data_IF_351520492685
#
_entry.id   IF_351520492685
#
_cell.length_a   1.000
_cell.length_b   1.000
_cell.length_c   1.000
_cell.angle_alpha   90.00
_cell.angle_beta   90.00
_cell.angle_gamma   90.00
#
_symmetry.space_group_name_H-M   'P 1'
#
loop_
_entity.id
_entity.type
_entity.pdbx_description
1 polymer ?
#
# COMPACT_ATOMS: atom_id res chain seq x y z
N UNK A 1 13.21 49.19 -28.53
CA UNK A 1 12.06 48.66 -27.73
C UNK A 1 11.12 47.68 -28.35
N UNK A 2 10.94 46.75 -27.78
CA UNK A 2 9.72 45.71 -27.77
C UNK A 2 9.28 45.25 -26.36
N UNK A 3 8.26 46.46 -25.15
CA UNK A 3 7.21 45.27 -24.77
C UNK A 3 6.88 43.83 -25.13
N UNK A 4 6.86 42.58 -24.40
CA UNK A 4 5.98 42.22 -23.43
C UNK A 4 6.53 41.35 -22.95
N UNK A 5 6.15 40.72 -21.65
CA UNK A 5 4.87 40.46 -21.17
C UNK A 5 5.18 39.45 -19.55
N UNK A 6 5.18 40.18 -18.85
CA UNK A 6 5.15 39.60 -17.26
C UNK A 6 4.19 38.24 -16.90
N UNK A 7 5.02 37.19 -16.82
CA UNK A 7 3.62 36.35 -16.43
C UNK A 7 3.45 36.40 -15.08
N UNK A 8 1.91 37.33 -14.80
CA UNK A 8 1.74 37.52 -13.31
C UNK A 8 1.07 36.06 -13.11
N UNK A 9 1.53 35.64 -11.68
CA UNK A 9 0.85 34.84 -10.88
C UNK A 9 -0.87 34.73 -10.88
N UNK A 10 -1.41 34.32 -11.51
CA UNK A 10 -2.83 33.87 -11.47
C UNK A 10 -3.29 32.91 -9.76
N UNK A 11 -3.27 33.69 -8.64
CA UNK A 11 -3.79 33.07 -7.42
C UNK A 11 -5.12 32.63 -8.05
N UNK A 12 -4.98 31.44 -8.03
CA UNK A 12 -6.85 30.93 -8.06
C UNK A 12 -7.02 30.56 -6.58
N UNK A 13 -7.75 31.30 -5.79
CA UNK A 13 -8.23 30.58 -4.32
C UNK A 13 -9.50 29.83 -4.37
N UNK A 14 -9.48 28.39 -4.21
CA UNK A 14 -9.88 28.05 -3.29
C UNK A 14 -11.92 27.52 -3.87
N UNK A 15 -11.84 26.33 -3.62
CA UNK A 15 -12.66 25.80 -2.78
C UNK A 15 -12.43 25.19 -1.74
N UNK A 16 -13.17 25.54 -0.69
CA UNK A 16 -12.89 25.24 1.13
C UNK A 16 -13.55 24.22 0.60
N UNK A 17 -13.17 23.21 0.48
CA UNK A 17 -13.66 21.28 0.67
C UNK A 17 -12.64 21.14 2.05
N UNK A 18 -13.03 20.97 2.99
CA UNK A 18 -12.52 20.17 4.48
C UNK A 18 -12.13 18.35 3.61
N UNK A 19 -10.76 18.56 3.04
CA UNK A 19 -10.23 17.89 2.99
C UNK A 19 -9.87 17.51 4.01
N UNK A 20 -10.20 15.86 4.49
CA UNK A 20 -9.12 15.10 5.50
C UNK A 20 -8.08 14.42 4.76
N UNK A 21 -7.29 15.45 4.60
CA UNK A 21 -6.05 15.25 3.96
C UNK A 21 -5.43 14.16 4.72
N UNK A 22 -5.26 12.40 4.36
CA UNK A 22 -4.24 12.56 5.42
C UNK A 22 -3.00 12.35 4.81
N UNK A 23 -2.69 12.91 3.39
CA UNK A 23 -1.31 13.10 2.97
C UNK A 23 -1.51 14.36 2.12
N UNK A 24 -0.65 15.03 2.72
CA UNK A 24 -0.99 16.64 2.97
C UNK A 24 0.30 16.82 1.37
N UNK A 25 -0.31 17.12 0.08
CA UNK A 25 0.03 17.11 -1.12
C UNK A 25 0.14 16.26 -1.65
N UNK A 26 -0.54 15.10 -1.47
CA UNK A 26 -0.64 13.89 -2.61
C UNK A 26 -2.86 14.12 -3.04
N UNK A 27 -3.06 14.58 -3.17
CA UNK A 27 -4.26 14.77 -3.62
C UNK A 27 -5.12 13.73 -4.53
N UNK A 28 -3.71 13.18 -5.55
CA UNK A 28 -4.01 12.03 -6.29
C UNK A 28 -4.52 11.31 -5.54
N UNK A 29 -4.18 10.84 -4.59
CA UNK A 29 -3.67 9.10 -3.53
C UNK A 29 -4.83 9.19 -2.79
N UNK A 30 -5.59 10.29 -2.45
CA UNK A 30 -6.70 10.04 -2.10
C UNK A 30 -8.44 10.01 -2.87
N UNK A 31 -7.91 10.45 -4.22
CA UNK A 31 -8.83 9.91 -4.87
C UNK A 31 -8.20 8.53 -6.04
N UNK A 32 -7.35 8.25 -5.60
CA UNK A 32 -7.27 7.12 -6.25
C UNK A 32 -7.63 5.72 -4.89
N UNK A 33 -7.53 6.48 -3.77
CA UNK A 33 -7.89 5.57 -2.63
C UNK A 33 -9.67 5.49 -2.61
N UNK A 34 -10.12 6.49 -2.99
CA UNK A 34 -11.62 6.74 -3.07
C UNK A 34 -12.58 5.69 -4.34
N UNK A 35 -11.58 5.57 -5.25
CA UNK A 35 -12.02 4.73 -6.41
C UNK A 35 -11.84 2.93 -5.60
N UNK A 36 -10.41 2.53 -5.27
CA UNK A 36 -9.78 0.87 -4.49
C UNK A 36 -11.27 1.09 -3.88
N UNK A 37 -11.46 1.70 -2.89
CA UNK A 37 -12.98 1.47 -1.86
C UNK A 37 -14.07 1.38 -2.43
N UNK A 38 -14.46 1.95 -3.56
CA UNK A 38 -15.69 1.59 -4.61
C UNK A 38 -15.78 0.18 -5.15
N UNK A 39 -14.65 0.16 -5.76
CA UNK A 39 -14.79 -1.57 -6.28
C UNK A 39 -14.28 -2.74 -5.33
N UNK A 40 -14.93 -2.49 -3.97
CA UNK A 40 -14.87 -3.39 -3.28
C UNK A 40 -15.97 -3.77 -2.92
N UNK A 41 -16.07 -5.10 -2.44
CA UNK A 41 -17.50 -5.38 -1.97
C UNK A 41 -18.15 -5.16 -0.46
N UNK A 42 -19.22 -4.82 -0.83
CA UNK A 42 -19.74 -4.18 0.25
C UNK A 42 -19.16 -4.94 1.97
N UNK A 43 -19.38 -6.55 1.68
CA UNK A 43 -19.07 -7.35 3.08
C UNK A 43 -18.09 -6.87 3.85
N UNK A 44 -16.75 -6.37 3.06
CA UNK A 44 -15.80 -5.87 3.82
C UNK A 44 -15.96 -4.82 4.96
N UNK A 45 -16.96 -4.02 4.68
CA UNK A 45 -17.61 -2.82 5.20
C UNK A 45 -18.63 -3.33 6.31
N UNK A 46 -18.71 -4.59 7.14
CA UNK A 46 -20.18 -5.04 7.57
C UNK A 46 -19.08 -4.83 9.09
N UNK A 47 -17.83 -4.32 9.07
CA UNK A 47 -17.30 -4.22 10.49
C UNK A 47 -17.51 -2.85 10.63
N UNK A 48 -17.99 -1.76 10.26
CA UNK A 48 -18.03 -0.33 10.11
C UNK A 48 -19.34 0.14 10.72
N UNK A 49 -19.53 0.58 11.62
CA UNK A 49 -21.14 0.83 11.88
C UNK A 49 -21.30 2.46 11.26
N UNK A 50 -22.20 2.47 10.60
CA UNK A 50 -22.91 3.34 10.27
C UNK A 50 -22.22 4.08 8.74
N UNK A 51 -21.27 3.31 8.24
CA UNK A 51 -20.89 3.66 6.90
C UNK A 51 -22.04 3.41 5.55
N UNK A 52 -22.28 4.61 4.95
CA UNK A 52 -22.96 4.42 4.04
C UNK A 52 -22.12 4.57 2.74
N UNK A 53 -22.03 3.25 2.11
CA UNK A 53 -21.32 2.94 0.73
C UNK A 53 -21.65 4.15 -0.48
N UNK A 54 -23.10 4.14 -0.54
CA UNK A 54 -23.00 5.07 -1.62
C UNK A 54 -22.77 6.62 -1.40
N UNK A 55 -22.74 6.69 -0.27
CA UNK A 55 -22.18 8.36 0.18
C UNK A 55 -20.53 8.68 0.15
N UNK A 56 -19.92 9.23 -0.86
CA UNK A 56 -18.71 9.46 -1.00
C UNK A 56 -18.55 10.38 -0.07
N UNK A 57 -18.78 11.47 0.96
CA UNK A 57 -18.52 12.03 2.08
C UNK A 57 -18.38 11.04 3.51
N UNK A 58 -19.50 9.88 3.53
CA UNK A 58 -19.28 8.98 4.42
C UNK A 58 -18.01 8.18 4.58
N UNK A 59 -17.46 7.66 3.07
CA UNK A 59 -16.44 6.68 3.29
C UNK A 59 -15.19 7.53 3.31
N UNK A 60 -15.11 8.45 3.01
CA UNK A 60 -14.14 9.44 3.17
C UNK A 60 -13.89 9.85 4.82
N UNK A 61 -15.03 10.36 5.19
CA UNK A 61 -14.92 10.62 6.70
C UNK A 61 -14.86 9.47 7.97
N UNK A 62 -14.85 7.81 7.63
CA UNK A 62 -14.87 6.47 8.05
C UNK A 62 -13.57 6.11 8.16
N UNK A 63 -13.18 6.27 6.60
CA UNK A 63 -12.29 5.11 6.10
C UNK A 63 -10.59 6.03 6.26
N UNK A 64 -10.55 7.20 6.69
CA UNK A 64 -9.30 7.92 6.54
C UNK A 64 -8.85 8.05 7.83
N UNK A 65 -9.91 8.89 8.81
CA UNK A 65 -8.98 8.10 9.93
C UNK A 65 -9.24 6.69 10.44
N UNK A 66 -9.64 5.90 10.28
CA UNK A 66 -9.22 4.00 9.85
C UNK A 66 -7.96 3.84 9.39
N UNK A 67 -7.93 4.54 8.60
CA UNK A 67 -6.19 4.26 7.73
C UNK A 67 -5.40 5.09 8.42
N UNK A 68 -5.38 5.76 9.11
CA UNK A 68 -4.65 6.94 9.81
C UNK A 68 -3.76 6.05 11.70
N UNK A 69 -5.19 5.30 11.96
CA UNK A 69 -5.36 4.48 12.72
C UNK A 69 -4.33 3.44 12.64
N UNK A 70 -4.73 3.02 11.70
CA UNK A 70 -4.06 0.92 11.79
C UNK A 70 -2.71 1.87 11.52
N UNK A 71 -2.21 2.67 10.82
CA UNK A 71 -0.41 3.15 10.65
C UNK A 71 -0.27 3.44 11.97
N UNK A 72 -0.89 3.72 13.07
CA UNK A 72 -0.51 4.53 14.88
C UNK A 72 -0.03 3.12 14.66
N UNK A 73 -1.15 2.23 14.65
CA UNK A 73 -1.06 1.09 15.59
C UNK A 73 0.40 0.30 15.41
N UNK A 74 1.04 0.49 13.42
CA UNK A 74 1.53 -0.28 13.05
C UNK A 74 2.96 0.24 13.27
N UNK A 75 3.26 1.60 13.95
CA UNK A 75 4.15 2.19 13.87
C UNK A 75 4.58 2.24 15.64
N UNK A 76 3.39 2.23 16.52
CA UNK A 76 3.56 2.06 17.97
C UNK A 76 3.74 0.35 18.08
N UNK A 77 3.84 -0.21 17.64
CA UNK A 77 3.92 -1.34 17.83
C UNK A 77 5.38 -1.98 17.22
N UNK A 78 5.92 -3.13 18.25
CA UNK A 78 7.59 -3.66 17.82
C UNK A 78 7.18 -4.96 17.35
N UNK A 79 5.95 -5.71 17.25
CA UNK A 79 5.59 -6.61 15.76
C UNK A 79 4.33 -6.64 15.72
N UNK A 80 3.57 -5.60 14.70
CA UNK A 80 2.42 -5.61 14.45
C UNK A 80 2.31 -6.77 13.62
N UNK A 81 0.64 -7.50 13.90
CA UNK A 81 -0.33 -8.42 12.87
C UNK A 81 -1.14 -8.09 12.71
N UNK A 82 -1.75 -8.59 11.80
CA UNK A 82 -3.35 -8.05 10.94
C UNK A 82 -4.45 -8.54 12.20
N UNK A 83 -4.49 -9.65 13.00
CA UNK A 83 -4.87 -10.24 13.64
C UNK A 83 -4.62 -9.16 15.04
N UNK A 84 -3.92 -8.78 15.71
CA UNK A 84 -3.93 -7.43 16.47
C UNK A 84 -3.77 -6.09 16.34
N UNK A 85 -3.63 -5.93 15.17
CA UNK A 85 -4.13 -4.41 14.78
C UNK A 85 -6.12 -5.28 14.64
N UNK A 86 -6.17 -5.65 13.94
CA UNK A 86 -7.93 -5.87 13.97
C UNK A 86 -8.45 -6.22 15.59
N UNK A 87 -7.97 -6.52 16.55
CA UNK A 87 -7.99 -7.00 18.18
C UNK A 87 -8.32 -5.41 18.48
N UNK A 88 -6.95 -4.41 18.33
CA UNK A 88 -7.01 -3.11 18.87
C UNK A 88 -7.84 -2.28 18.56
N UNK A 89 -8.60 -2.58 17.37
CA UNK A 89 -9.24 -1.55 16.57
C UNK A 89 -10.61 -1.77 17.27
N UNK A 90 -10.89 -3.01 17.43
CA UNK A 90 -12.27 -3.31 18.52
C UNK A 90 -12.09 -3.04 19.94
N UNK A 91 -11.33 -3.33 20.51
CA UNK A 91 -11.17 -2.39 21.70
C UNK A 91 -11.63 -0.86 21.74
N UNK A 92 -11.11 -0.10 21.03
CA UNK A 92 -11.32 1.14 20.78
C UNK A 92 -12.42 1.65 20.26
N UNK A 93 -13.52 0.63 19.90
CA UNK A 93 -14.47 1.07 19.31
C UNK A 93 -14.30 1.39 17.83
N UNK A 94 -13.66 1.70 16.83
CA UNK A 94 -13.36 2.36 15.62
C UNK A 94 -14.03 1.09 14.45
N UNK A 95 -13.90 -0.38 15.25
CA UNK A 95 -15.14 -1.34 14.54
C UNK A 95 -15.97 -1.68 15.36
N UNK A 96 -17.35 -2.42 14.73
CA UNK A 96 -18.17 -2.84 15.63
C UNK A 96 -18.12 -3.97 15.91
N UNK A 97 -18.19 -5.00 17.00
CA UNK A 97 -18.40 -5.99 17.36
C UNK A 97 -20.12 -6.33 17.62
N UNK A 98 -20.45 -7.17 16.34
CA UNK A 98 -21.60 -7.79 16.02
C UNK A 98 -21.75 -9.61 15.90
N UNK A 99 -22.11 -10.19 15.19
CA UNK A 99 -21.96 -11.31 15.44
C UNK A 99 -20.37 -12.30 14.74
N UNK A 100 -19.86 -12.44 15.80
CA UNK A 100 -18.28 -12.14 16.46
C UNK A 100 -17.81 -13.00 14.47
N UNK A 101 -17.76 -14.11 14.33
CA UNK A 101 -17.14 -14.73 13.10
C UNK A 101 -17.04 -13.93 11.71
N UNK A 102 -18.35 -13.38 11.43
CA UNK A 102 -18.57 -12.56 10.10
C UNK A 102 -17.98 -11.47 9.90
N UNK A 103 -18.12 -10.85 11.08
CA UNK A 103 -17.40 -9.52 11.73
C UNK A 103 -16.07 -9.08 11.55
N UNK A 104 -15.75 -10.19 12.41
CA UNK A 104 -14.11 -10.65 12.57
C UNK A 104 -13.28 -11.06 11.11
N UNK A 105 -13.92 -11.94 10.27
CA UNK A 105 -13.68 -11.80 9.01
C UNK A 105 -13.67 -10.73 8.31
N UNK A 106 -14.65 -10.12 8.13
CA UNK A 106 -14.84 -8.40 7.37
C UNK A 106 -13.74 -7.80 7.75
N UNK A 107 -13.35 -7.48 9.52
CA UNK A 107 -12.71 -6.26 9.55
C UNK A 107 -11.09 -6.58 9.25
N UNK A 108 -11.11 -8.32 9.28
CA UNK A 108 -9.27 -9.14 8.92
C UNK A 108 -9.40 -9.02 7.41
N UNK A 109 -10.01 -9.06 6.65
CA UNK A 109 -9.50 -8.17 5.52
C UNK A 109 -9.78 -6.94 5.26
N UNK A 110 -10.64 -6.09 5.93
CA UNK A 110 -10.48 -4.47 5.26
C UNK A 110 -8.85 -4.08 5.94
N UNK A 111 -8.67 -4.73 7.02
CA UNK A 111 -7.22 -4.30 7.68
C UNK A 111 -6.33 -5.08 6.82
N UNK A 112 -5.89 -5.83 6.11
CA UNK A 112 -5.24 -6.46 5.14
C UNK A 112 -5.71 -5.65 3.89
N UNK A 113 -6.45 -5.05 3.33
CA UNK A 113 -6.49 -4.46 2.12
C UNK A 113 -6.04 -3.01 2.25
N UNK A 114 -6.42 -2.76 3.08
CA UNK A 114 -6.08 -1.26 4.14
C UNK A 114 -4.52 -1.12 4.19
N UNK A 115 -3.83 -2.01 4.38
CA UNK A 115 -2.55 -2.38 4.67
C UNK A 115 -1.57 -2.26 3.36
N UNK A 116 -2.47 -2.82 2.31
CA UNK A 116 -2.10 -2.46 0.88
C UNK A 116 -2.32 -1.97 0.08
N UNK A 117 -3.31 -0.81 0.15
CA UNK A 117 -3.05 0.55 -0.29
C UNK A 117 -1.85 1.02 0.45
N UNK A 118 -2.39 1.51 1.66
CA UNK A 118 -1.30 2.83 2.48
C UNK A 118 -0.35 1.87 2.25
N UNK A 119 0.81 0.99 1.75
CA UNK A 119 2.22 0.57 2.07
C UNK A 119 2.27 0.38 0.55
N UNK A 120 1.15 0.31 -0.68
CA UNK A 120 1.47 -0.26 -2.15
C UNK A 120 2.39 -0.94 -2.46
N UNK A 121 2.39 -1.87 -1.31
CA UNK A 121 3.46 -3.33 -1.44
C UNK A 121 2.56 -4.61 -2.58
N UNK A 122 1.40 -4.45 -1.94
CA UNK A 122 0.77 -5.19 -2.84
C UNK A 122 -0.45 -4.88 -3.05
N UNK A 123 -1.45 -4.72 -4.29
CA UNK A 123 -3.07 -5.27 -4.50
C UNK A 123 -3.74 -6.00 -4.06
N UNK A 124 -4.79 -5.77 -3.20
CA UNK A 124 -5.12 -6.91 -2.50
C UNK A 124 -6.14 -7.58 -3.43
N UNK A 125 -6.63 -8.60 -3.67
CA UNK A 125 -7.69 -9.63 -4.43
C UNK A 125 -8.92 -9.70 -3.81
N UNK A 126 -9.98 -9.02 -3.49
CA UNK A 126 -10.87 -9.10 -2.41
C UNK A 126 -12.16 -9.49 -3.02
N UNK A 127 -12.23 -9.72 -4.51
CA UNK A 127 -13.16 -9.88 -5.15
C UNK A 127 -13.26 -12.08 -5.60
N UNK A 128 -12.18 -11.83 -6.07
CA UNK A 128 -12.02 -13.40 -6.24
C UNK A 128 -11.14 -13.83 -5.31
N UNK A 129 -11.12 -13.39 -4.21
CA UNK A 129 -10.30 -14.58 -2.99
C UNK A 129 -11.33 -15.21 -2.47
N UNK A 130 -11.28 -16.62 -1.77
CA UNK A 130 -12.36 -16.83 -1.08
C UNK A 130 -12.31 -16.52 0.54
N UNK A 131 -12.99 -16.82 1.49
CA UNK A 131 -13.08 -15.84 2.44
C UNK A 131 -12.18 -16.48 3.71
N UNK A 132 -11.79 -17.55 3.56
CA UNK A 132 -10.81 -17.85 4.25
C UNK A 132 -9.29 -17.99 4.03
N UNK A 133 -9.17 -16.42 2.66
CA UNK A 133 -7.74 -16.60 2.18
C UNK A 133 -7.22 -15.18 2.20
N UNK A 134 -5.81 -14.73 2.34
CA UNK A 134 -5.71 -13.52 1.82
C UNK A 134 -5.24 -14.00 0.22
N UNK A 135 -5.42 -12.87 -0.85
CA UNK A 135 -5.04 -12.74 -2.00
C UNK A 135 -4.22 -11.40 -2.33
N UNK A 136 -3.93 -11.40 -3.73
CA UNK A 136 -3.17 -10.54 -3.77
C UNK A 136 -3.30 -10.39 -5.40
N UNK A 137 -3.53 -9.52 -6.00
CA UNK A 137 -3.20 -9.40 -7.89
C UNK A 137 -2.58 -9.87 -8.32
N UNK A 138 -3.00 -11.06 -8.92
CA UNK A 138 -1.48 -11.19 -10.09
C UNK A 138 -1.24 -10.18 -11.38
N UNK A 139 -0.55 -8.83 -10.66
CA UNK A 139 -0.07 -8.06 -11.68
C UNK A 139 0.98 -8.30 -12.83
N UNK A 140 1.41 -9.51 -13.05
CA UNK A 140 2.03 -10.14 -13.95
C UNK A 140 1.75 -11.33 -14.51
N UNK A 141 0.18 -11.33 -15.04
CA UNK A 141 -0.55 -12.22 -15.68
C UNK A 141 0.12 -13.86 -15.87
N UNK A 142 0.60 -14.18 -14.58
CA UNK A 142 1.51 -15.20 -14.37
C UNK A 142 2.53 -15.47 -14.51
N UNK A 143 3.25 -14.28 -14.80
CA UNK A 143 4.69 -14.52 -14.74
C UNK A 143 5.65 -14.16 -13.61
N UNK A 144 6.15 -15.50 -12.90
CA UNK A 144 6.70 -15.37 -11.71
C UNK A 144 8.24 -14.90 -11.28
N UNK A 145 8.69 -13.65 -11.65
CA UNK A 145 9.90 -14.29 -10.98
C UNK A 145 10.46 -14.57 -9.61
N UNK A 146 11.47 -15.20 -9.65
CA UNK A 146 11.94 -15.47 -8.23
C UNK A 146 11.61 -15.12 -7.29
N UNK A 147 11.37 -13.93 -6.57
CA UNK A 147 10.88 -13.42 -5.52
C UNK A 147 9.76 -13.54 -5.32
N UNK A 148 8.45 -14.16 -5.89
CA UNK A 148 7.29 -14.30 -5.39
C UNK A 148 7.11 -15.73 -5.28
N UNK A 149 6.84 -16.35 -3.55
CA UNK A 149 6.37 -17.23 -2.89
C UNK A 149 5.13 -17.61 -3.44
N UNK A 150 4.11 -17.08 -3.11
CA UNK A 150 2.62 -17.36 -3.68
C UNK A 150 1.69 -15.92 -3.93
N UNK A 151 0.37 -15.62 -4.84
CA UNK A 151 -0.28 -14.89 -4.33
C UNK A 151 -1.65 -14.87 -3.30
N UNK A 152 -1.78 -16.14 -2.41
CA UNK A 152 -2.47 -16.37 -1.85
C UNK A 152 -1.99 -17.35 -0.84
N UNK A 153 -2.43 -16.99 0.29
CA UNK A 153 -2.36 -17.65 2.42
C UNK A 153 -3.84 -17.72 2.59
N UNK A 154 -3.22 -18.61 3.14
CA UNK A 154 -5.01 -19.03 4.53
C UNK A 154 -4.67 -18.18 5.61
N UNK A 155 -6.28 -18.11 6.33
CA UNK A 155 -6.67 -16.63 7.18
C UNK A 155 -5.62 -16.59 8.43
N UNK A 156 -5.04 -18.09 8.79
CA UNK A 156 -4.40 -18.45 10.09
C UNK A 156 -2.92 -17.56 9.65
N UNK A 157 -2.28 -17.50 8.97
CA UNK A 157 -1.16 -16.17 8.67
C UNK A 157 -1.84 -14.88 9.00
N UNK A 158 -3.26 -14.48 9.31
CA UNK A 158 -3.21 -12.57 10.03
C UNK A 158 -2.80 -12.62 11.30
N UNK A 159 -1.91 -13.60 12.20
CA UNK A 159 -1.58 -13.65 13.66
C UNK A 159 -0.15 -14.17 13.34
N UNK A 160 0.07 -13.61 12.76
CA UNK A 160 2.29 -13.80 12.08
C UNK A 160 2.70 -12.23 12.28
N UNK A 161 3.53 -12.32 12.65
CA UNK A 161 3.72 -10.60 12.71
C UNK A 161 3.83 -10.31 10.76
N UNK A 162 3.95 -8.98 10.55
CA UNK A 162 3.51 -8.57 9.71
C UNK A 162 4.53 -8.45 8.65
N UNK A 163 5.50 -8.99 8.77
CA UNK A 163 6.80 -8.60 8.08
C UNK A 163 6.96 -10.37 7.62
N UNK A 164 6.78 -11.22 8.66
CA UNK A 164 6.36 -12.70 8.37
C UNK A 164 5.40 -13.25 7.37
N UNK A 165 4.05 -12.28 7.45
CA UNK A 165 3.34 -12.76 6.86
C UNK A 165 3.13 -12.05 5.29
N UNK A 166 3.99 -10.83 5.15
CA UNK A 166 4.34 -10.37 4.11
C UNK A 166 5.58 -11.06 3.41
N UNK A 167 6.27 -11.73 3.70
CA UNK A 167 7.43 -12.64 3.19
C UNK A 167 6.71 -13.86 2.76
N UNK A 168 5.36 -14.38 3.30
CA UNK A 168 4.90 -15.66 2.40
C UNK A 168 3.71 -15.29 1.10
N UNK A 169 3.77 -14.00 0.71
CA UNK A 169 3.58 -13.60 -0.32
C UNK A 169 4.85 -13.41 -1.76
N UNK A 170 6.19 -13.10 -0.87
CA UNK A 170 7.43 -13.04 -1.61
C UNK A 170 8.33 -11.67 -0.90
N UNK A 171 9.31 -11.21 -1.69
CA UNK A 171 10.24 -9.98 -0.86
C UNK A 171 9.40 -9.03 -1.13
N UNK A 172 8.83 -8.45 -0.44
CA UNK A 172 7.64 -7.51 -0.86
C UNK A 172 8.25 -6.21 0.10
N UNK A 173 9.12 -6.46 1.00
CA UNK A 173 10.07 -5.57 1.79
C UNK A 173 11.25 -5.66 1.96
N UNK A 174 12.68 -4.83 1.79
CA UNK A 174 13.49 -5.00 1.71
C UNK A 174 13.88 -5.79 3.12
N UNK A 175 14.26 -7.03 3.26
CA UNK A 175 14.83 -7.54 4.97
C UNK A 175 15.36 -6.89 5.52
N UNK A 176 14.48 -6.71 6.45
CA UNK A 176 15.02 -5.80 7.90
C UNK A 176 16.53 -6.36 8.55
N UNK A 177 16.77 -7.81 7.97
CA UNK A 177 18.18 -8.35 8.48
C UNK A 177 18.31 -9.28 7.44
N UNK A 178 19.02 -8.86 6.62
CA UNK A 178 19.77 -8.87 5.00
C UNK A 178 21.28 -10.13 5.45
N UNK A 179 21.44 -10.28 7.05
CA UNK A 179 22.52 -11.17 7.12
C UNK A 179 21.64 -12.46 6.80
N UNK A 180 20.50 -12.81 7.01
CA UNK A 180 19.70 -13.97 6.09
C UNK A 180 19.98 -14.77 4.94
N UNK A 181 20.90 -13.84 3.86
CA UNK A 181 21.68 -14.33 3.06
C UNK A 181 23.21 -14.86 3.27
N UNK A 182 23.05 -15.87 3.34
CA UNK A 182 24.59 -16.61 3.26
C UNK A 182 25.04 -16.78 2.32
N UNK A 183 24.07 -17.08 1.15
CA UNK A 183 25.13 -17.39 0.23
C UNK A 183 25.78 -16.11 -0.51
N UNK A 184 27.40 -16.09 -0.40
CA UNK A 184 28.26 -15.38 -0.94
C UNK A 184 28.12 -15.13 -2.40
N UNK A 185 27.86 -16.10 -3.09
CA UNK A 185 27.63 -15.97 -4.59
C UNK A 185 26.30 -15.04 -5.01
N UNK A 186 24.80 -15.08 -4.07
CA UNK A 186 24.29 -13.83 -4.36
C UNK A 186 24.29 -12.45 -3.86
N UNK A 187 25.38 -12.71 -2.77
CA UNK A 187 25.68 -11.18 -2.61
C UNK A 187 26.61 -10.38 -3.28
N UNK A 188 27.39 -11.63 -4.49
CA UNK A 188 28.30 -11.12 -5.55
C UNK A 188 27.34 -10.78 -6.90
N UNK A 189 26.47 -11.77 -7.34
CA UNK A 189 25.30 -11.21 -8.14
C UNK A 189 25.11 -9.81 -7.79
N UNK A 190 24.43 -9.39 -6.73
CA UNK A 190 23.36 -8.57 -6.12
C UNK A 190 24.46 -6.99 -6.07
N UNK A 191 25.52 -7.51 -5.53
CA UNK A 191 26.49 -6.30 -5.71
C UNK A 191 26.90 -5.41 -7.44
N UNK A 192 26.43 -6.78 -8.33
CA UNK A 192 26.94 -6.17 -9.40
C UNK A 192 25.79 -5.53 -10.11
N UNK A 193 24.55 -6.11 -9.63
CA UNK A 193 23.46 -4.86 -9.78
C UNK A 193 23.55 -3.40 -9.63
N UNK A 194 23.85 -2.79 -10.96
CA UNK A 194 24.14 -1.20 -10.61
C UNK A 194 23.31 -0.18 -10.23
N UNK A 195 22.97 -0.34 -9.32
CA UNK A 195 21.72 1.12 -8.37
C UNK A 195 21.67 2.31 -9.23
N UNK A 196 20.39 2.76 -9.79
CA UNK A 196 20.38 3.80 -10.90
C UNK A 196 20.02 4.98 -9.59
N UNK A 197 20.31 5.95 -9.38
CA UNK A 197 19.97 6.91 -8.91
C UNK A 197 18.80 8.15 -9.59
N UNK A 198 17.48 8.37 -8.61
CA UNK A 198 16.91 9.19 -9.54
C UNK A 198 17.62 10.28 -10.02
N UNK A 199 18.95 10.86 -9.82
CA UNK A 199 19.54 12.14 -9.92
C UNK A 199 20.17 11.92 -11.44
N UNK A 200 20.90 10.31 -11.35
CA UNK A 200 21.52 9.90 -12.76
C UNK A 200 20.05 9.41 -13.65
N UNK A 201 19.00 9.40 -13.50
CA UNK A 201 17.65 8.78 -14.52
C UNK A 201 17.42 10.23 -15.05
N UNK A 202 17.62 9.95 -16.40
CA UNK A 202 17.18 11.08 -17.46
C UNK A 202 15.70 10.76 -18.10
N UNK A 203 14.89 10.62 -17.47
CA UNK A 203 13.57 10.42 -18.00
C UNK A 203 12.80 10.50 -19.52
N UNK A 204 13.60 11.77 -19.83
CA UNK A 204 13.08 12.35 -21.12
C UNK A 204 14.12 11.68 -22.00
N UNK A 205 14.97 11.21 -22.03
CA UNK A 205 15.97 10.35 -22.97
C UNK A 205 15.68 8.69 -23.18
N UNK A 206 15.10 8.87 -21.99
CA UNK A 206 14.73 7.23 -22.23
C UNK A 206 13.20 6.94 -22.90
N UNK A 207 12.63 7.96 -22.49
CA UNK A 207 10.97 7.84 -22.82
C UNK A 207 11.56 8.72 -24.74
N UNK A 208 11.89 9.47 -24.98
CA UNK A 208 12.16 9.91 -25.98
C UNK A 208 12.98 9.09 -27.28
N UNK A 209 14.34 8.70 -26.70
CA UNK A 209 15.27 8.26 -27.65
C UNK A 209 14.91 6.54 -27.37
N UNK A 210 14.70 6.41 -25.81
CA UNK A 210 15.25 4.89 -25.34
C UNK A 210 13.87 4.42 -25.99
N UNK A 211 12.51 4.82 -26.36
CA UNK A 211 11.49 3.70 -26.41
C UNK A 211 11.01 3.49 -25.30
N UNK A 212 11.08 3.96 -24.19
CA UNK A 212 10.88 3.25 -22.89
C UNK A 212 9.51 3.79 -22.36
N UNK A 213 8.34 3.23 -22.23
CA UNK A 213 7.49 4.16 -21.72
C UNK A 213 7.08 3.86 -19.97
N UNK A 214 6.96 4.75 -19.04
CA UNK A 214 6.16 5.20 -17.85
C UNK A 214 5.27 4.89 -17.46
N UNK A 215 4.53 3.88 -17.13
CA UNK A 215 3.30 3.71 -16.69
C UNK A 215 3.08 3.90 -14.86
N UNK A 216 2.14 4.61 -14.32
CA UNK A 216 1.84 4.55 -12.91
C UNK A 216 1.24 3.61 -12.42
N UNK A 217 2.29 2.54 -11.76
CA UNK A 217 1.50 1.01 -11.39
C UNK A 217 0.81 1.53 -9.48
N UNK A 218 -0.19 0.84 -9.53
CA UNK A 218 -0.73 1.14 -8.24
C UNK A 218 -0.10 -0.02 -7.32
N UNK A 219 1.13 -0.69 -7.35
CA UNK A 219 1.96 -1.01 -6.23
C UNK A 219 3.54 -0.95 -6.82
N UNK A 220 4.36 -0.98 -5.89
CA UNK A 220 5.88 -1.35 -6.08
C UNK A 220 6.27 -1.94 -7.17
N UNK A 221 6.16 -1.90 -8.05
CA UNK A 221 6.28 -2.80 -9.09
C UNK A 221 8.38 -4.42 -8.61
N UNK A 222 7.29 -5.14 -8.56
CA UNK A 222 8.06 -6.38 -8.16
C UNK A 222 9.11 -6.63 -8.81
N UNK A 223 9.69 -5.71 -9.38
CA UNK A 223 11.06 -6.11 -10.36
C UNK A 223 12.43 -5.00 -9.46
N UNK A 224 11.64 -4.04 -8.87
CA UNK A 224 12.52 -2.81 -7.87
C UNK A 224 13.16 -3.74 -6.89
N UNK A 225 14.31 -3.98 -7.22
CA UNK A 225 14.99 -4.26 -5.68
C UNK A 225 15.43 -2.94 -4.86
N UNK A 226 15.43 -2.76 -3.90
CA UNK A 226 15.40 -1.55 -3.27
C UNK A 226 17.15 -1.62 -2.79
N UNK A 227 17.59 -0.23 -2.77
CA UNK A 227 18.75 -0.23 -2.32
C UNK A 227 19.16 -0.28 -1.15
N UNK A 228 20.20 -0.83 -0.58
CA UNK A 228 20.32 -1.01 0.90
C UNK A 228 20.71 0.29 1.10
N UNK A 229 21.21 1.03 1.16
CA UNK A 229 21.98 1.96 1.61
C UNK A 229 20.89 3.50 1.15
N UNK A 230 19.91 3.30 0.82
CA UNK A 230 19.18 4.13 0.69
C UNK A 230 18.68 4.66 2.21
N UNK A 231 18.80 3.99 3.24
CA UNK A 231 18.39 4.09 4.65
C UNK A 231 19.23 5.23 5.52
N UNK A 232 20.47 5.23 5.04
CA UNK A 232 21.74 5.70 5.48
C UNK A 232 22.06 7.17 5.52
N UNK A 233 20.92 7.77 4.66
CA UNK A 233 21.22 9.05 4.24
C UNK A 233 20.33 9.92 4.95
N UNK A 234 20.29 9.97 6.27
CA UNK A 234 19.27 11.10 6.83
C UNK A 234 21.07 11.66 7.44
N UNK A 235 21.53 13.14 6.83
CA UNK A 235 21.73 14.24 6.81
C UNK A 235 20.84 15.29 7.59
#
# INVERSE_FOLDING_TARGET
MPSTSSFALKKVRQPKNTSFDLFPGLSWYTAWLQKQLKLQPSFMFDSLPELDCEDEGSLASKILPLCTKIADIIEGSEAPSISSIVKSLFEDGSISAGDEHQILDSATSLVFAIIGWLTMLYRPDTLSCPSNEFCIVDEMDGHRGEGHMSLKQGRMGSSKRLSDFLLGFGVMLPPANYHAIEDPEEIKAYDKLGSVDSSALNLFLLTTIGGVSVEWTDCLACHLELNKDARLNKG
#
